data_IF_855358782674
#
_entry.id   IF_855358782674
#
_cell.length_a   1.000
_cell.length_b   1.000
_cell.length_c   1.000
_cell.angle_alpha   90.00
_cell.angle_beta   90.00
_cell.angle_gamma   90.00
#
_symmetry.space_group_name_H-M   'P 1'
#
loop_
_entity.id
_entity.type
_entity.pdbx_description
1 polymer ?
#
# COMPACT_ATOMS: atom_id res chain seq x y z
N UNK A 1 6.21 -1.44 13.49
CA UNK A 1 6.82 -0.87 14.54
C UNK A 1 6.54 1.06 13.62
N UNK A 2 6.97 1.27 12.71
CA UNK A 2 7.19 2.28 11.42
C UNK A 2 6.01 2.86 11.41
N UNK A 3 4.85 2.43 11.01
CA UNK A 3 3.68 3.05 10.72
C UNK A 3 2.65 3.13 12.41
N UNK A 4 3.11 2.54 13.29
CA UNK A 4 2.71 3.06 14.11
C UNK A 4 3.13 4.53 14.73
N UNK A 5 4.63 4.93 14.62
CA UNK A 5 5.07 5.86 14.93
C UNK A 5 4.71 6.93 14.48
N UNK A 6 4.64 6.73 12.96
CA UNK A 6 4.35 7.78 11.98
C UNK A 6 3.21 8.28 11.96
N UNK A 7 1.81 7.31 12.45
CA UNK A 7 0.78 7.74 13.03
C UNK A 7 0.45 8.19 14.00
N UNK A 8 1.55 7.89 14.79
CA UNK A 8 1.26 8.71 16.64
C UNK A 8 1.76 10.13 16.57
N UNK A 9 2.98 10.19 15.70
CA UNK A 9 3.01 11.42 15.40
C UNK A 9 2.00 12.40 14.20
N UNK A 10 1.47 11.99 13.33
CA UNK A 10 0.21 12.75 12.48
C UNK A 10 -0.66 13.18 13.46
N UNK A 11 -1.30 12.19 14.38
CA UNK A 11 -2.63 12.16 15.49
C UNK A 11 -1.95 13.52 16.62
N UNK A 12 -0.74 13.44 17.02
CA UNK A 12 -0.69 14.48 17.29
C UNK A 12 -0.80 15.95 16.94
N UNK A 13 0.19 15.87 16.00
CA UNK A 13 -0.05 17.11 15.33
C UNK A 13 -1.44 17.31 14.66
N UNK A 14 -2.55 16.72 14.18
CA UNK A 14 -3.91 17.40 13.83
C UNK A 14 -4.42 17.18 14.63
N UNK A 15 -4.48 16.75 15.87
CA UNK A 15 -5.56 17.02 17.11
C UNK A 15 -4.70 18.08 17.62
N UNK A 16 -3.87 18.85 17.20
CA UNK A 16 -3.31 20.22 18.26
C UNK A 16 -4.04 20.31 19.58
N UNK A 17 -3.56 18.97 20.71
CA UNK A 17 -4.03 19.10 21.70
C UNK A 17 -3.38 20.08 22.77
N UNK A 18 -2.44 20.41 22.43
CA UNK A 18 -1.51 21.65 23.01
C UNK A 18 -2.32 22.94 23.02
N UNK A 19 -3.26 23.37 21.94
CA UNK A 19 -3.84 24.34 22.18
C UNK A 19 -5.23 24.36 22.75
N UNK A 20 -5.60 23.16 23.63
CA UNK A 20 -7.28 23.02 24.30
C UNK A 20 -7.15 23.69 25.45
N UNK A 21 -7.95 24.72 25.68
CA UNK A 21 -7.56 25.06 27.00
C UNK A 21 -8.31 24.40 28.09
N UNK A 22 -6.76 24.56 29.45
CA UNK A 22 -7.53 23.09 30.55
C UNK A 22 -7.45 21.65 30.16
N UNK A 23 -6.68 21.36 28.70
CA UNK A 23 -6.53 20.30 28.42
C UNK A 23 -5.17 19.34 30.05
N UNK A 24 -4.63 20.07 30.10
CA UNK A 24 -3.56 19.57 31.28
C UNK A 24 -3.97 19.59 32.76
N UNK A 25 -5.52 19.72 33.27
CA UNK A 25 -5.96 19.53 34.14
C UNK A 25 -6.65 18.16 33.81
N UNK A 26 -7.38 18.48 32.71
CA UNK A 26 -8.42 16.60 32.46
C UNK A 26 -7.04 15.66 32.06
N UNK A 27 -6.18 15.82 31.78
CA UNK A 27 -5.38 14.56 31.39
C UNK A 27 -4.62 14.48 32.78
N UNK A 28 -4.53 15.43 33.77
CA UNK A 28 -4.01 15.12 34.93
C UNK A 28 -4.85 14.25 36.06
N UNK A 29 -6.54 14.72 35.81
CA UNK A 29 -7.42 13.74 36.31
C UNK A 29 -7.99 12.69 35.82
N UNK A 30 -7.81 11.88 34.56
CA UNK A 30 -7.80 11.09 33.92
C UNK A 30 -6.53 10.22 33.85
N UNK A 31 -5.43 10.46 33.80
CA UNK A 31 -4.31 9.73 33.61
C UNK A 31 -3.44 9.81 34.85
N UNK A 32 -3.16 10.78 35.66
CA UNK A 32 -2.63 11.17 37.06
C UNK A 32 -1.46 11.71 36.65
N UNK A 33 -0.63 12.10 35.30
CA UNK A 33 0.11 13.20 35.03
C UNK A 33 0.29 14.35 34.89
N UNK A 34 1.05 14.95 35.29
CA UNK A 34 1.02 16.29 34.38
C UNK A 34 1.83 16.21 32.58
N UNK A 35 1.02 16.50 31.89
CA UNK A 35 1.64 16.71 29.88
C UNK A 35 2.89 17.27 30.12
N UNK A 36 3.66 17.20 29.19
CA UNK A 36 4.60 18.37 28.76
C UNK A 36 4.75 18.44 27.69
N UNK A 37 4.13 19.13 26.71
CA UNK A 37 3.78 18.98 25.55
C UNK A 37 4.83 19.08 24.54
N UNK A 38 5.99 19.67 24.85
CA UNK A 38 7.36 19.65 24.59
C UNK A 38 8.29 18.24 24.21
N UNK A 39 8.66 17.99 25.72
CA UNK A 39 8.95 16.63 25.58
C UNK A 39 7.99 15.89 24.88
N UNK A 40 6.66 15.42 24.96
CA UNK A 40 5.66 14.60 23.87
C UNK A 40 6.23 14.79 22.91
N UNK A 41 6.06 15.95 21.69
CA UNK A 41 6.40 16.26 20.94
C UNK A 41 7.93 15.60 20.19
N UNK A 42 9.01 16.14 21.15
CA UNK A 42 10.39 15.47 20.82
C UNK A 42 10.63 14.32 21.22
N UNK A 43 9.94 13.74 21.67
CA UNK A 43 9.78 12.38 21.88
C UNK A 43 8.92 11.24 20.95
N UNK A 44 7.57 12.27 20.20
CA UNK A 44 7.07 11.86 18.76
C UNK A 44 8.10 11.75 17.69
N UNK A 45 8.69 12.80 17.34
CA UNK A 45 9.48 13.10 16.77
C UNK A 45 10.56 11.88 16.33
N UNK A 46 11.55 11.76 17.58
CA UNK A 46 12.45 11.01 17.72
C UNK A 46 12.01 9.46 17.69
N UNK A 47 10.83 9.27 17.78
CA UNK A 47 10.23 7.88 17.55
C UNK A 47 10.02 7.19 15.66
N UNK A 48 9.17 8.85 15.59
CA UNK A 48 9.49 8.80 14.48
C UNK A 48 10.37 8.54 13.44
N UNK A 49 11.39 9.58 13.87
CA UNK A 49 12.86 9.42 13.59
C UNK A 49 12.79 8.31 13.20
N UNK A 50 13.33 6.96 14.18
CA UNK A 50 13.76 5.70 14.43
C UNK A 50 12.96 4.74 13.90
N UNK A 51 11.15 4.81 13.54
CA UNK A 51 10.50 4.42 12.63
C UNK A 51 10.57 4.24 11.63
N UNK A 52 11.24 5.71 10.53
CA UNK A 52 11.55 5.70 9.45
C UNK A 52 12.89 5.13 8.69
N UNK A 53 13.91 5.71 10.15
CA UNK A 53 15.40 4.71 10.17
C UNK A 53 14.90 3.05 9.78
N UNK A 54 14.13 2.16 10.41
CA UNK A 54 13.94 1.18 10.13
C UNK A 54 12.96 0.47 9.12
N UNK A 55 12.10 1.42 8.31
CA UNK A 55 11.44 1.36 7.30
C UNK A 55 12.47 1.45 6.20
N UNK A 56 13.40 2.07 6.23
CA UNK A 56 13.83 2.29 5.03
C UNK A 56 15.38 1.27 4.59
N UNK A 57 15.58 0.61 6.38
CA UNK A 57 16.24 -0.39 6.11
C UNK A 57 15.58 -2.06 5.86
N UNK A 58 14.31 -1.69 6.28
CA UNK A 58 13.78 -3.05 6.38
C UNK A 58 12.77 -3.26 5.04
N UNK A 59 12.80 -2.28 4.20
CA UNK A 59 11.74 -2.46 3.06
C UNK A 59 12.82 -2.83 1.92
N UNK A 60 13.82 -2.76 1.87
CA UNK A 60 15.22 -3.26 0.74
C UNK A 60 14.77 -4.87 1.28
N UNK A 61 15.01 -5.51 2.48
CA UNK A 61 15.16 -6.59 2.62
C UNK A 61 13.60 -7.14 2.71
N UNK A 62 12.82 -6.77 2.81
CA UNK A 62 11.42 -7.17 2.39
C UNK A 62 10.82 -7.30 1.24
N UNK A 63 11.62 -6.69 0.60
CA UNK A 63 11.33 -6.81 -1.21
C UNK A 63 12.16 -7.94 -1.41
N UNK A 64 13.56 -7.68 -1.22
CA UNK A 64 14.64 -8.82 -1.42
C UNK A 64 13.86 -10.36 -0.80
N UNK A 65 12.99 -10.55 0.15
CA UNK A 65 12.64 -11.66 0.45
C UNK A 65 11.45 -11.87 -0.27
N UNK A 66 10.45 -10.75 -0.68
CA UNK A 66 9.29 -11.33 -1.49
C UNK A 66 10.08 -12.00 -2.68
N UNK A 67 10.60 -11.28 -3.37
CA UNK A 67 11.25 -11.85 -4.56
C UNK A 67 11.66 -13.11 -4.30
N UNK A 68 12.59 -13.27 -4.03
CA UNK A 68 13.19 -14.80 -3.76
C UNK A 68 12.21 -15.62 -3.68
N UNK A 69 11.10 -15.46 -2.53
CA UNK A 69 10.16 -16.32 -2.06
C UNK A 69 9.05 -16.29 -3.94
N UNK A 70 9.12 -15.77 -4.59
CA UNK A 70 8.32 -15.42 -5.53
C UNK A 70 8.87 -16.19 -6.66
N UNK A 71 10.15 -16.13 -6.98
CA UNK A 71 11.33 -16.71 -7.77
C UNK A 71 11.07 -18.40 -7.25
N UNK A 72 11.53 -18.56 -6.85
CA UNK A 72 11.67 -19.92 -5.73
C UNK A 72 10.60 -20.34 -6.13
N UNK A 73 9.26 -20.05 -5.78
CA UNK A 73 7.23 -20.64 -6.03
C UNK A 73 7.58 -20.91 -7.60
N UNK A 74 7.82 -19.71 -8.19
CA UNK A 74 7.73 -20.06 -9.74
C UNK A 74 8.77 -21.03 -10.36
N UNK A 75 9.99 -21.09 -9.82
CA UNK A 75 11.04 -22.29 -10.18
C UNK A 75 10.24 -23.65 -9.82
N UNK A 76 9.85 -23.97 -8.67
CA UNK A 76 10.02 -24.75 -8.05
C UNK A 76 8.22 -25.69 -8.89
N UNK A 77 6.93 -24.98 -9.26
CA UNK A 77 6.19 -25.20 -10.15
C UNK A 77 6.33 -25.41 -11.27
N UNK A 78 8.09 -25.24 -12.28
CA UNK A 78 8.71 -24.82 -13.46
C UNK A 78 9.18 -26.58 -13.29
N UNK A 79 9.79 -26.64 -12.69
CA UNK A 79 10.35 -27.95 -12.24
C UNK A 79 9.33 -29.25 -11.94
N UNK A 80 8.59 -28.89 -11.28
CA UNK A 80 6.75 -29.84 -11.33
C UNK A 80 6.59 -29.87 -12.57
N UNK A 81 6.13 -29.01 -13.34
CA UNK A 81 5.16 -29.21 -14.60
C UNK A 81 6.81 -29.82 -15.80
N UNK A 82 8.00 -30.24 -15.27
CA UNK A 82 8.80 -30.53 -16.66
C UNK A 82 9.38 -31.07 -16.27
N UNK A 83 8.57 -32.13 -15.12
CA UNK A 83 9.10 -33.55 -14.42
C UNK A 83 10.83 -33.47 -14.11
N UNK A 84 11.03 -32.55 -13.65
CA UNK A 84 12.83 -32.51 -13.06
C UNK A 84 13.45 -32.10 -14.62
N UNK A 85 12.93 -30.76 -15.17
CA UNK A 85 13.99 -29.90 -16.19
C UNK A 85 13.56 -30.78 -17.53
N UNK A 86 13.09 -32.23 -18.21
CA UNK A 86 13.21 -32.85 -19.29
C UNK A 86 13.11 -31.58 -20.13
N UNK A 87 14.31 -31.77 -21.39
CA UNK A 87 14.64 -31.00 -22.38
C UNK A 87 13.51 -31.22 -23.33
N UNK A 88 12.64 -31.65 -23.34
CA UNK A 88 11.31 -32.08 -23.94
C UNK A 88 9.95 -31.26 -23.73
N UNK A 89 10.19 -31.05 -22.16
CA UNK A 89 9.14 -30.17 -21.69
C UNK A 89 9.58 -28.82 -21.47
N UNK A 90 10.89 -28.43 -21.36
CA UNK A 90 11.67 -27.05 -21.85
C UNK A 90 11.11 -25.84 -22.95
N UNK A 91 11.27 -26.54 -23.97
CA UNK A 91 10.46 -26.26 -25.41
C UNK A 91 9.45 -25.10 -25.24
N UNK A 92 8.49 -25.54 -24.23
CA UNK A 92 7.10 -24.86 -24.19
C UNK A 92 7.18 -24.09 -23.09
N UNK A 93 8.40 -23.29 -22.23
CA UNK A 93 9.02 -22.82 -21.86
C UNK A 93 9.18 -21.33 -22.66
N UNK A 94 9.39 -21.48 -23.76
CA UNK A 94 10.08 -20.69 -24.68
C UNK A 94 9.25 -19.46 -24.89
N UNK A 95 9.88 -18.63 -25.98
CA UNK A 95 8.94 -16.78 -26.31
C UNK A 95 7.85 -17.65 -27.66
N UNK A 96 8.37 -18.64 -28.05
CA UNK A 96 7.79 -19.25 -29.53
C UNK A 96 6.57 -19.97 -28.98
N UNK A 97 6.31 -20.22 -27.94
CA UNK A 97 5.33 -21.19 -27.31
C UNK A 97 4.16 -20.16 -27.19
N UNK A 98 3.44 -20.36 -27.87
CA UNK A 98 2.04 -19.19 -27.87
C UNK A 98 1.02 -18.39 -26.63
N UNK A 99 1.18 -19.93 -25.86
CA UNK A 99 0.88 -19.71 -24.48
C UNK A 99 1.57 -19.07 -23.30
N UNK A 100 2.39 -19.33 -23.82
CA UNK A 100 3.65 -19.06 -22.77
C UNK A 100 4.20 -17.18 -22.95
N UNK A 101 4.13 -16.93 -24.32
CA UNK A 101 4.00 -15.21 -24.77
C UNK A 101 2.66 -14.72 -24.17
N UNK A 102 1.70 -15.30 -24.58
CA UNK A 102 0.21 -14.38 -23.99
C UNK A 102 0.43 -14.31 -22.39
N UNK A 103 1.03 -15.68 -22.00
CA UNK A 103 0.95 -15.27 -20.16
C UNK A 103 1.66 -13.97 -19.62
N UNK A 104 3.34 -14.63 -20.47
CA UNK A 104 3.94 -12.44 -20.23
C UNK A 104 3.24 -11.36 -20.42
N UNK A 105 2.49 -11.43 -21.57
CA UNK A 105 2.04 -10.06 -21.98
C UNK A 105 0.79 -9.66 -20.94
N UNK A 106 -0.43 -10.44 -20.88
CA UNK A 106 -0.96 -10.36 -19.75
C UNK A 106 -1.00 -10.45 -18.86
N UNK A 107 0.55 -10.62 -17.77
CA UNK A 107 0.80 -10.45 -16.36
C UNK A 107 1.17 -8.63 -16.62
N UNK A 108 1.88 -8.64 -17.56
CA UNK A 108 2.53 -6.73 -17.64
C UNK A 108 1.29 -6.09 -17.83
N UNK A 109 -0.45 -6.61 -18.66
CA UNK A 109 -1.39 -5.75 -18.78
C UNK A 109 -2.05 -5.72 -17.53
N UNK A 110 -2.38 -6.93 -16.84
CA UNK A 110 -2.63 -7.29 -14.96
C UNK A 110 -1.69 -5.88 -14.16
N UNK A 111 -0.41 -5.51 -14.43
CA UNK A 111 0.08 -4.42 -13.52
C UNK A 111 -0.39 -3.18 -13.60
N UNK A 112 -0.07 -3.18 -15.19
CA UNK A 112 -1.07 -1.67 -15.40
C UNK A 112 -2.32 -1.48 -15.20
N UNK A 113 -3.51 -2.38 -15.86
CA UNK A 113 -4.78 -2.19 -14.52
C UNK A 113 -4.65 -2.15 -13.36
N UNK A 114 -3.69 -2.72 -12.94
CA UNK A 114 -3.96 -2.57 -10.81
C UNK A 114 -3.58 -1.59 -10.59
N UNK A 115 -2.23 -0.87 -11.07
CA UNK A 115 -1.56 0.35 -10.82
C UNK A 115 -2.70 1.52 -11.25
N UNK A 116 -3.46 1.41 -12.55
CA UNK A 116 -4.44 2.37 -12.82
C UNK A 116 -5.47 2.14 -12.26
N UNK A 117 -5.84 0.99 -11.34
CA UNK A 117 -7.23 0.96 -10.63
C UNK A 117 -7.00 1.55 -8.82
N UNK A 118 -5.70 1.26 -8.92
CA UNK A 118 -5.14 2.08 -6.84
C UNK A 118 -5.32 3.51 -7.72
N UNK A 119 -4.65 3.80 -8.34
CA UNK A 119 -4.95 5.49 -8.57
C UNK A 119 -6.11 6.26 -8.24
N UNK A 120 -7.02 5.56 -9.72
CA UNK A 120 -8.50 5.76 -9.67
C UNK A 120 -8.92 5.37 -8.16
N UNK A 121 -8.62 4.56 -7.18
CA UNK A 121 -9.16 4.32 -6.06
C UNK A 121 -8.65 5.79 -5.13
N UNK A 122 -7.83 5.94 -5.06
CA UNK A 122 -7.15 6.89 -4.25
C UNK A 122 -7.74 8.65 -4.96
N UNK A 123 -8.15 8.66 -5.95
CA UNK A 123 -8.04 9.98 -6.79
C UNK A 123 -9.40 10.21 -6.34
N UNK A 124 -10.44 8.97 -6.43
CA UNK A 124 -12.20 9.03 -6.13
C UNK A 124 -12.22 9.76 -4.81
N UNK A 125 -11.08 9.07 -3.99
CA UNK A 125 -11.74 9.16 -2.34
C UNK A 125 -11.01 10.40 -2.07
N UNK A 126 -10.07 11.14 -2.49
CA UNK A 126 -9.57 12.70 -2.41
C UNK A 126 -10.43 13.46 -3.18
N UNK A 127 -10.99 13.42 -3.84
CA UNK A 127 -12.46 14.47 -4.51
C UNK A 127 -13.56 14.07 -4.09
N UNK A 128 -13.87 13.06 -3.51
CA UNK A 128 -15.50 12.84 -2.29
C UNK A 128 -14.80 14.01 -0.68
N UNK A 129 -13.64 13.64 -0.13
CA UNK A 129 -12.92 14.58 0.53
C UNK A 129 -12.80 16.14 0.62
N UNK A 130 -12.55 16.33 -0.35
CA UNK A 130 -12.38 17.84 -1.08
C UNK A 130 -14.18 18.51 -1.68
N UNK A 131 -15.21 17.32 -2.29
CA UNK A 131 -16.58 17.51 -2.12
C UNK A 131 -16.82 17.98 -1.35
N UNK A 132 -16.79 17.15 0.02
CA UNK A 132 -17.53 17.78 1.36
C UNK A 132 -16.64 18.31 2.16
N UNK A 133 -15.52 18.99 2.07
CA UNK A 133 -14.98 20.47 2.41
C UNK A 133 -15.57 21.33 1.85
N UNK A 134 -15.67 21.37 0.52
CA UNK A 134 -16.15 22.67 -0.14
C UNK A 134 -17.76 22.74 0.55
N UNK A 135 -18.44 21.46 0.21
CA UNK A 135 -20.33 21.68 0.97
C UNK A 135 -20.16 22.08 2.65
N UNK A 136 -19.27 21.53 3.27
CA UNK A 136 -19.43 21.55 4.81
C UNK A 136 -18.67 22.29 5.61
N UNK A 137 -17.29 22.78 4.96
CA UNK A 137 -16.10 23.53 5.82
C UNK A 137 -16.07 25.11 5.81
N UNK A 138 -17.08 25.89 6.55
CA UNK A 138 -17.04 27.41 6.17
C UNK A 138 -16.40 27.93 7.22
N UNK A 139 -15.09 28.43 6.38
CA UNK A 139 -13.90 28.88 7.52
C UNK A 139 -14.72 30.76 7.28
N UNK A 140 -15.85 30.96 7.59
CA UNK A 140 -15.91 31.98 7.79
C UNK A 140 -15.96 32.75 9.39
N UNK A 141 -14.52 33.55 9.91
CA UNK A 141 -14.15 33.39 10.93
C UNK A 141 -13.75 32.56 12.07
N UNK A 142 -13.30 31.32 11.34
CA UNK A 142 -12.63 30.59 12.28
C UNK A 142 -11.66 29.99 11.64
N UNK A 143 -10.50 30.16 12.39
CA UNK A 143 -8.79 30.32 12.02
C UNK A 143 -8.51 28.20 11.47
N UNK A 144 -9.93 27.35 12.22
CA UNK A 144 -9.45 26.18 12.03
C UNK A 144 -10.70 24.96 11.43
N UNK A 145 -10.93 24.23 11.32
CA UNK A 145 -12.23 23.53 10.90
C UNK A 145 -12.22 22.54 12.10
N UNK A 146 -13.58 22.43 12.23
CA UNK A 146 -14.08 21.75 13.15
C UNK A 146 -13.43 20.39 13.32
N UNK A 147 -13.11 19.25 14.64
CA UNK A 147 -13.22 17.97 15.23
C UNK A 147 -13.64 17.11 14.41
N UNK A 148 -15.31 17.56 14.04
CA UNK A 148 -15.76 16.38 13.58
C UNK A 148 -15.60 16.33 11.97
N UNK A 149 -15.41 18.00 11.61
CA UNK A 149 -15.40 17.61 10.23
C UNK A 149 -14.41 16.83 9.78
N UNK A 150 -13.02 17.18 10.57
CA UNK A 150 -12.06 16.47 10.22
C UNK A 150 -12.03 14.94 10.58
N UNK A 151 -12.59 14.52 11.22
CA UNK A 151 -13.17 12.90 11.50
C UNK A 151 -13.67 12.30 9.80
N UNK A 152 -14.53 13.43 9.85
CA UNK A 152 -15.52 12.89 8.63
C UNK A 152 -14.85 12.75 7.52
N UNK A 153 -13.78 13.59 7.46
CA UNK A 153 -13.31 13.89 5.77
C UNK A 153 -12.13 12.44 5.84
N UNK A 154 -11.37 12.37 7.16
CA UNK A 154 -10.94 11.39 7.15
C UNK A 154 -11.40 9.64 7.32
N UNK A 155 -12.75 9.53 7.50
CA UNK A 155 -13.29 8.57 7.14
C UNK A 155 -14.13 8.20 5.71
N UNK A 156 -14.33 9.53 5.08
CA UNK A 156 -14.10 9.33 3.67
C UNK A 156 -13.15 8.55 2.83
N UNK A 157 -12.06 9.07 3.28
CA UNK A 157 -10.76 8.93 2.76
C UNK A 157 -10.35 7.04 2.72
N UNK A 158 -10.95 6.80 4.24
CA UNK A 158 -10.34 5.51 4.66
C UNK A 158 -11.74 4.63 4.19
N UNK A 159 -12.46 4.88 4.38
CA UNK A 159 -13.89 4.13 3.39
C UNK A 159 -13.76 3.99 1.56
N UNK A 160 -12.87 4.88 1.09
CA UNK A 160 -13.33 4.86 -0.43
C UNK A 160 -11.75 3.82 -0.78
N UNK A 161 -10.82 4.36 0.37
CA UNK A 161 -9.32 3.40 -0.10
C UNK A 161 -9.75 2.12 0.24
N UNK A 162 -10.14 1.61 1.48
CA UNK A 162 -10.21 0.07 1.56
C UNK A 162 -11.30 -0.20 0.72
N UNK A 163 -12.58 0.17 0.31
CA UNK A 163 -13.23 -0.59 -0.78
C UNK A 163 -12.81 -0.48 -2.23
N UNK A 164 -11.78 0.12 -2.66
CA UNK A 164 -11.01 0.45 -3.69
C UNK A 164 -9.89 -0.78 -3.23
N UNK A 165 -8.96 -0.90 -2.48
CA UNK A 165 -8.38 -1.78 -2.47
C UNK A 165 -9.01 -3.11 -2.28
N UNK A 166 -9.61 -3.71 -1.23
CA UNK A 166 -10.84 -4.92 -1.61
C UNK A 166 -11.24 -5.52 -2.96
N UNK A 167 -11.55 -3.85 -4.19
CA UNK A 167 -11.96 -4.73 -5.25
C UNK A 167 -10.78 -5.24 -5.64
N UNK A 168 -9.74 -4.66 -5.94
CA UNK A 168 -8.79 -4.95 -6.42
C UNK A 168 -8.18 -5.80 -6.06
N UNK A 169 -7.92 -6.26 -4.78
CA UNK A 169 -7.66 -7.76 -4.30
C UNK A 169 -8.67 -8.42 -4.69
N UNK A 170 -9.72 -8.45 -4.73
CA UNK A 170 -10.84 -9.99 -5.31
C UNK A 170 -10.14 -9.91 -6.82
N UNK A 171 -10.45 -8.95 -7.51
CA UNK A 171 -10.34 -9.05 -9.20
C UNK A 171 -8.69 -9.43 -9.47
N UNK A 172 -7.32 -9.23 -8.62
CA UNK A 172 -6.41 -9.99 -8.84
C UNK A 172 -6.41 -11.42 -8.52
N UNK A 173 -7.18 -11.42 -7.06
CA UNK A 173 -7.30 -13.28 -6.32
C UNK A 173 -7.89 -13.99 -7.77
N UNK A 174 -9.64 -13.21 -8.17
CA UNK A 174 -10.12 -14.69 -9.21
C UNK A 174 -9.37 -14.48 -10.29
N UNK A 175 -8.87 -13.54 -11.10
CA UNK A 175 -8.05 -13.09 -12.23
C UNK A 175 -6.81 -14.38 -12.14
N UNK A 176 -5.96 -14.44 -10.97
CA UNK A 176 -5.05 -15.14 -10.92
C UNK A 176 -5.12 -16.85 -10.43
N UNK A 177 -6.46 -17.21 -10.13
CA UNK A 177 -7.06 -17.83 -10.16
C UNK A 177 -7.64 -18.40 -11.17
N UNK A 178 -8.32 -17.61 -11.84
CA UNK A 178 -8.77 -18.35 -13.30
C UNK A 178 -7.76 -18.45 -14.33
N UNK A 179 -6.71 -17.83 -14.10
CA UNK A 179 -5.18 -17.92 -15.07
C UNK A 179 -4.55 -19.37 -15.06
N UNK A 180 -4.43 -20.10 -13.48
CA UNK A 180 -3.90 -20.74 -13.15
C UNK A 180 -4.86 -22.28 -13.58
N UNK A 181 -5.75 -21.89 -14.00
CA UNK A 181 -7.08 -23.42 -14.76
C UNK A 181 -7.13 -23.19 -16.52
N UNK A 182 -6.49 -22.31 -17.33
CA UNK A 182 -6.49 -21.86 -18.70
C UNK A 182 -5.43 -23.01 -18.98
N UNK A 183 -4.35 -22.53 -18.57
CA UNK A 183 -2.96 -23.54 -19.54
C UNK A 183 -1.96 -23.57 -18.04
N UNK A 184 -1.27 -24.45 -18.17
CA UNK A 184 -0.05 -23.80 -16.95
C UNK A 184 1.11 -23.31 -17.68
N UNK A 185 1.74 -23.34 -18.48
CA UNK A 185 2.80 -22.65 -19.43
C UNK A 185 2.74 -21.53 -19.35
N UNK A 186 1.21 -20.62 -19.89
CA UNK A 186 0.68 -19.65 -19.45
C UNK A 186 0.48 -18.97 -18.31
N UNK A 187 0.78 -19.32 -17.74
CA UNK A 187 0.02 -19.26 -15.76
C UNK A 187 1.75 -18.98 -15.79
N UNK A 188 2.39 -19.55 -16.19
CA UNK A 188 3.93 -19.49 -15.93
C UNK A 188 4.75 -18.27 -16.46
N UNK A 189 4.13 -18.08 -17.46
CA UNK A 189 4.69 -16.97 -18.14
C UNK A 189 3.57 -15.48 -17.35
N UNK A 190 2.71 -15.52 -17.26
CA UNK A 190 1.88 -14.10 -16.41
C UNK A 190 2.71 -14.49 -15.10
N UNK A 191 3.17 -15.35 -14.30
CA UNK A 191 3.45 -15.14 -12.99
C UNK A 191 5.43 -14.74 -12.78
N UNK A 192 5.54 -15.09 -14.12
CA UNK A 192 7.32 -14.61 -14.50
C UNK A 192 7.07 -12.95 -14.59
N UNK A 193 6.00 -12.64 -15.64
CA UNK A 193 6.03 -11.29 -15.73
C UNK A 193 5.20 -10.22 -14.71
N UNK A 194 4.31 -10.86 -13.87
CA UNK A 194 4.04 -10.19 -12.55
C UNK A 194 4.90 -9.75 -11.57
N UNK A 195 6.16 -10.68 -11.15
CA UNK A 195 7.47 -10.69 -10.86
C UNK A 195 8.75 -9.89 -10.73
N UNK A 196 8.60 -9.83 -12.22
CA UNK A 196 9.80 -8.80 -12.96
C UNK A 196 9.28 -7.42 -12.82
N UNK A 197 7.89 -7.11 -12.80
CA UNK A 197 7.57 -5.99 -13.61
C UNK A 197 6.91 -5.20 -12.24
N UNK A 198 6.65 -6.01 -11.56
CA UNK A 198 5.81 -5.50 -9.82
C UNK A 198 6.95 -4.68 -9.07
N UNK A 199 8.37 -5.21 -9.43
CA UNK A 199 9.68 -4.40 -8.53
C UNK A 199 9.99 -2.94 -9.20
N UNK A 200 9.78 -3.14 -10.63
CA UNK A 200 10.13 -1.93 -11.66
C UNK A 200 9.19 -0.68 -10.92
N UNK A 201 7.90 -0.86 -11.10
CA UNK A 201 6.78 -0.01 -10.84
C UNK A 201 6.66 0.52 -9.68
N UNK A 202 7.25 -0.36 -8.27
CA UNK A 202 6.96 0.25 -6.77
C UNK A 202 8.38 0.96 -6.72
N UNK A 203 9.65 0.86 -7.41
CA UNK A 203 10.65 1.94 -7.12
C UNK A 203 10.35 2.95 -7.97
N UNK A 204 10.08 2.87 -8.81
CA UNK A 204 10.12 4.44 -9.93
C UNK A 204 9.41 5.52 -9.15
N UNK A 205 8.01 4.61 -8.73
CA UNK A 205 6.96 5.28 -7.97
C UNK A 205 7.50 6.23 -6.30
N UNK A 206 8.06 5.63 -6.18
CA UNK A 206 9.05 6.09 -4.84
C UNK A 206 10.46 6.75 -5.05
N UNK A 207 11.03 6.58 -6.29
CA UNK A 207 12.02 7.84 -6.65
C UNK A 207 11.25 9.07 -6.91
N UNK A 208 10.01 9.18 -7.32
CA UNK A 208 8.91 10.44 -7.82
C UNK A 208 8.88 11.27 -6.97
N UNK A 209 8.37 10.25 -5.58
CA UNK A 209 8.34 11.09 -4.27
C UNK A 209 9.16 12.13 -3.14
N UNK A 210 10.58 11.97 -3.75
CA UNK A 210 11.44 12.70 -2.94
C UNK A 210 12.21 14.20 -4.36
#
# INVERSE_FOLDING_TARGET
YGPVTDNAQSVYELSTIEEIKGIEGDIQKEFGFKPDFEVAKQNLEENDGAGNTFKATAKPVLIGTAVVGATTMIFSIIVMLTNGLKPELLQYLSILHPPFLLGLITGGAVIYWFTGASMQAVTTGAYRAVEFIKANIKLEGATKASVTDSKKVVEICTQYAQKGMFNIFLTVFFSTLAFAFVEPYFFIGYLISIALRSEEHTSELQSRQY
#
